data_IF_146289833021
#
_entry.id   IF_146289833021
#
_cell.length_a   1.000
_cell.length_b   1.000
_cell.length_c   1.000
_cell.angle_alpha   90.00
_cell.angle_beta   90.00
_cell.angle_gamma   90.00
#
_symmetry.space_group_name_H-M   'P 1'
#
loop_
_entity.id
_entity.type
_entity.pdbx_description
1 polymer ?
#
# COMPACT_ATOMS: atom_id res chain seq x y z
N UNK A 1 -12.83 18.46 -7.19
CA UNK A 1 -11.70 17.75 -8.22
C UNK A 1 -11.38 16.65 -7.97
N UNK A 2 -11.51 15.11 -8.74
CA UNK A 2 -11.02 14.04 -8.00
C UNK A 2 -9.65 13.92 -8.35
N UNK A 3 -8.78 13.49 -7.33
CA UNK A 3 -7.31 13.38 -7.29
C UNK A 3 -7.56 12.05 -8.02
N UNK A 4 -6.25 11.96 -9.15
CA UNK A 4 -6.25 10.67 -10.09
C UNK A 4 -5.20 10.12 -8.95
N UNK A 5 -5.84 9.24 -7.72
CA UNK A 5 -5.16 8.76 -6.88
C UNK A 5 -4.58 7.38 -7.11
N UNK A 6 -3.15 6.86 -6.90
CA UNK A 6 -2.65 5.64 -7.60
C UNK A 6 -3.97 4.54 -7.20
N UNK A 7 -3.54 3.19 -8.09
CA UNK A 7 -4.46 2.43 -8.04
C UNK A 7 -4.07 1.22 -6.67
N UNK A 8 -4.93 0.41 -5.66
CA UNK A 8 -4.05 0.38 -4.95
C UNK A 8 -5.20 -1.11 -4.44
N UNK A 9 -6.11 -1.32 -5.17
CA UNK A 9 -7.08 -2.37 -5.26
C UNK A 9 -6.51 -3.72 -5.05
N UNK A 10 -5.54 -4.26 -5.52
CA UNK A 10 -5.02 -5.53 -4.93
C UNK A 10 -4.92 -5.72 -3.82
N UNK A 11 -3.66 -4.52 -2.97
CA UNK A 11 -3.51 -4.92 -1.28
C UNK A 11 -4.87 -4.89 -0.66
N UNK A 12 -5.87 -4.07 -0.97
CA UNK A 12 -6.98 -3.65 -0.17
C UNK A 12 -7.60 -4.70 -0.06
N UNK A 13 -7.80 -5.68 -1.31
CA UNK A 13 -8.37 -7.10 -1.40
C UNK A 13 -7.47 -8.33 -0.56
N UNK A 14 -6.03 -7.99 -0.74
CA UNK A 14 -5.50 -9.44 0.04
C UNK A 14 -5.82 -8.92 1.62
N UNK A 15 -5.73 -7.72 2.21
CA UNK A 15 -5.71 -7.04 3.44
C UNK A 15 -7.45 -7.33 3.60
N UNK A 16 -8.60 -7.59 2.86
CA UNK A 16 -9.84 -8.48 3.17
C UNK A 16 -10.10 -9.51 3.23
N UNK A 17 -9.10 -10.50 2.12
CA UNK A 17 -9.04 -11.94 2.64
C UNK A 17 -8.68 -12.20 3.70
N UNK A 18 -7.54 -11.64 4.23
CA UNK A 18 -7.23 -11.81 5.87
C UNK A 18 -7.92 -12.13 6.70
N UNK A 19 -8.97 -10.42 6.31
CA UNK A 19 -9.83 -10.23 7.62
C UNK A 19 -10.94 -11.45 7.67
N UNK A 20 -10.85 -12.09 6.45
CA UNK A 20 -12.37 -12.52 6.60
C UNK A 20 -11.76 -14.06 6.54
N UNK A 21 -10.55 -14.12 6.88
CA UNK A 21 -10.22 -15.52 7.40
C UNK A 21 -9.97 -16.21 6.16
N UNK A 22 -9.55 -15.58 5.09
CA UNK A 22 -9.59 -16.57 3.70
C UNK A 22 -7.88 -16.50 3.25
N UNK A 23 -7.35 -16.15 3.70
CA UNK A 23 -5.57 -15.79 3.67
C UNK A 23 -5.03 -15.99 4.97
N UNK A 24 -4.24 -16.74 5.46
CA UNK A 24 -3.49 -16.89 6.74
C UNK A 24 -2.14 -15.78 6.23
N UNK A 25 -2.07 -15.00 7.36
CA UNK A 25 -0.86 -13.51 7.67
C UNK A 25 -0.10 -14.03 8.71
N UNK A 26 -0.03 -15.50 9.01
CA UNK A 26 0.94 -16.04 10.14
C UNK A 26 2.15 -16.07 9.56
N UNK A 27 2.54 -16.27 8.61
CA UNK A 27 3.46 -16.05 8.14
C UNK A 27 4.70 -15.20 7.35
N UNK A 28 3.76 -14.09 7.62
CA UNK A 28 4.26 -12.25 7.47
C UNK A 28 4.68 -12.13 8.98
N UNK A 29 3.76 -12.02 9.81
CA UNK A 29 4.39 -12.08 11.03
C UNK A 29 5.63 -12.80 11.84
N UNK A 30 5.93 -14.21 11.25
CA UNK A 30 6.59 -14.58 12.03
C UNK A 30 8.04 -14.50 11.46
N UNK A 31 8.14 -14.09 10.29
CA UNK A 31 9.32 -13.88 9.42
C UNK A 31 9.16 -12.33 9.17
N UNK A 32 10.59 -11.41 9.53
CA UNK A 32 10.73 -9.89 8.61
C UNK A 32 10.83 -10.39 7.26
N UNK A 33 10.03 -9.43 6.75
CA UNK A 33 10.00 -9.48 5.54
C UNK A 33 10.98 -7.94 4.78
N UNK A 34 11.40 -8.00 4.42
CA UNK A 34 12.29 -6.37 3.91
C UNK A 34 10.97 -5.99 2.24
N UNK A 35 10.85 -5.01 2.65
CA UNK A 35 10.66 -4.52 1.24
C UNK A 35 11.09 -4.75 0.28
N UNK A 36 11.00 -4.54 -1.28
CA UNK A 36 12.19 -4.57 -2.05
C UNK A 36 12.34 -2.79 -2.13
N UNK A 37 11.24 -2.27 -2.05
CA UNK A 37 12.11 -0.88 -1.81
C UNK A 37 12.92 -0.31 -1.03
N UNK A 38 13.70 -1.07 0.22
CA UNK A 38 14.38 -1.61 0.92
C UNK A 38 15.66 -1.89 1.11
N UNK A 39 16.24 -2.37 -0.03
CA UNK A 39 17.54 -2.74 -1.08
C UNK A 39 18.88 -2.68 -0.01
N UNK A 40 18.91 -1.59 0.55
CA UNK A 40 20.26 -1.29 1.61
C UNK A 40 19.74 -1.69 2.80
N UNK A 41 21.12 -2.78 3.48
CA UNK A 41 20.89 -3.64 4.62
C UNK A 41 21.36 -2.40 5.70
N UNK A 42 20.29 -1.84 6.14
CA UNK A 42 19.95 -1.03 7.84
C UNK A 42 20.77 -1.49 8.78
N UNK A 43 22.05 -1.61 9.08
CA UNK A 43 22.29 -1.87 10.37
C UNK A 43 21.52 -1.15 11.52
N UNK A 44 20.18 -1.57 11.85
CA UNK A 44 19.74 -1.05 13.40
C UNK A 44 18.42 -1.49 13.32
N UNK A 45 18.09 -2.61 14.32
CA UNK A 45 17.08 -2.53 15.71
C UNK A 45 16.11 -0.91 15.01
N UNK A 46 15.08 -1.44 14.35
CA UNK A 46 13.78 -0.25 14.07
C UNK A 46 12.65 -1.66 13.94
N UNK A 47 11.72 -1.40 14.76
CA UNK A 47 11.18 -2.82 14.98
C UNK A 47 9.75 -2.88 14.52
N UNK A 48 9.74 -2.93 13.48
CA UNK A 48 8.27 -2.83 12.87
C UNK A 48 8.58 -2.89 11.17
N UNK A 49 8.16 -4.36 10.78
CA UNK A 49 8.38 -4.61 9.16
C UNK A 49 7.49 -4.06 8.42
N UNK A 50 7.38 -3.84 6.99
CA UNK A 50 6.76 -3.01 6.28
C UNK A 50 5.19 -3.88 6.58
N UNK A 51 5.02 -5.09 6.62
CA UNK A 51 3.64 -5.81 6.65
C UNK A 51 2.92 -5.06 7.94
N UNK A 52 3.73 -4.84 9.04
CA UNK A 52 3.22 -4.87 10.72
C UNK A 52 2.84 -2.68 10.07
N UNK A 53 3.48 -2.43 9.96
CA UNK A 53 3.32 -0.94 9.04
C UNK A 53 1.87 -0.76 8.27
N UNK A 54 1.81 -1.93 7.49
CA UNK A 54 0.45 -1.89 7.03
C UNK A 54 -0.75 -2.39 7.45
N UNK A 55 -0.36 -2.98 8.39
CA UNK A 55 -1.48 -3.60 9.23
C UNK A 55 -1.93 -2.00 10.13
N UNK A 56 -1.07 -1.56 10.49
CA UNK A 56 -1.50 -0.20 11.46
C UNK A 56 -2.61 0.73 10.49
N UNK A 57 -2.92 0.24 9.05
CA UNK A 57 -3.28 1.19 8.17
C UNK A 57 -4.90 0.59 8.17
N UNK A 58 -5.18 -1.04 9.00
CA UNK A 58 -6.45 -0.96 8.83
C UNK A 58 -8.08 -0.06 9.50
N UNK A 59 -7.46 0.47 10.21
CA UNK A 59 -8.49 1.06 10.56
C UNK A 59 -8.95 1.92 9.62
N UNK A 60 -8.25 2.91 9.26
CA UNK A 60 -8.39 3.94 7.38
C UNK A 60 -9.06 3.04 6.52
N UNK A 61 -8.78 1.83 6.37
CA UNK A 61 -8.87 1.14 5.47
C UNK A 61 -10.61 0.64 5.73
N UNK A 62 -10.86 0.34 7.20
CA UNK A 62 -12.32 -0.16 7.59
C UNK A 62 -13.25 1.59 7.25
N UNK A 63 -12.72 2.51 7.69
CA UNK A 63 -13.13 3.75 7.29
C UNK A 63 -13.54 4.28 6.42
N UNK A 64 -13.03 3.86 5.28
CA UNK A 64 -13.15 3.97 3.69
C UNK A 64 -14.14 3.18 3.18
N UNK A 65 -14.24 2.05 3.39
CA UNK A 65 -14.76 0.97 3.19
C UNK A 65 -16.39 0.95 3.67
N UNK A 66 -16.79 1.62 5.38
CA UNK A 66 -17.69 1.74 5.73
C UNK A 66 -18.77 3.35 5.29
N UNK A 67 -17.45 4.03 4.76
CA UNK A 67 -18.06 5.42 3.72
C UNK A 67 -17.77 5.53 2.26
N UNK A 68 -18.48 4.70 1.91
CA UNK A 68 -18.26 4.38 0.31
C UNK A 68 -19.38 5.19 0.17
N UNK A 69 -20.77 5.90 0.22
CA UNK A 69 -21.46 6.21 -0.07
C UNK A 69 -21.32 8.32 -0.01
N UNK A 70 -20.38 8.19 0.35
CA UNK A 70 -20.23 9.90 1.17
C UNK A 70 -19.47 10.75 0.01
N UNK A 71 -20.09 12.13 0.14
CA UNK A 71 -19.07 13.20 -0.79
C UNK A 71 -17.65 12.77 -0.52
N UNK A 72 -17.26 12.33 0.64
CA UNK A 72 -15.58 12.67 0.94
C UNK A 72 -15.49 11.30 0.56
N UNK A 73 -15.74 10.57 -0.33
CA UNK A 73 -14.85 9.34 -0.75
C UNK A 73 -13.37 9.24 -1.45
N UNK A 74 -13.41 10.35 -2.20
CA UNK A 74 -11.86 10.83 -3.10
C UNK A 74 -10.99 11.18 -1.30
N UNK A 75 -11.36 11.64 -0.97
CA UNK A 75 -10.50 11.91 0.25
C UNK A 75 -10.09 10.77 1.35
N UNK A 76 -11.52 10.15 1.51
CA UNK A 76 -10.79 8.76 2.38
C UNK A 76 -9.99 7.79 1.30
N UNK A 77 -10.69 7.36 0.12
CA UNK A 77 -9.40 6.93 -0.58
C UNK A 77 -7.73 7.26 -0.54
N UNK A 78 -8.11 8.45 -0.55
CA UNK A 78 -6.34 9.04 -0.50
C UNK A 78 -5.79 9.20 0.78
N UNK A 79 -6.17 8.79 1.95
CA UNK A 79 -5.84 8.46 3.13
C UNK A 79 -5.48 7.34 3.12
N UNK A 80 -6.36 6.23 2.49
CA UNK A 80 -5.95 5.01 2.36
C UNK A 80 -5.00 4.35 1.31
N UNK A 81 -4.26 5.04 0.47
CA UNK A 81 -3.41 4.89 -0.29
C UNK A 81 -2.09 5.52 0.30
N UNK A 82 -2.27 6.79 0.93
CA UNK A 82 -1.27 7.73 1.75
C UNK A 82 -0.93 6.54 2.64
N UNK A 83 -1.52 5.85 3.38
CA UNK A 83 -1.53 5.24 4.48
C UNK A 83 -0.72 3.78 3.82
N UNK A 84 -0.97 3.13 3.16
CA UNK A 84 -0.81 1.58 2.22
C UNK A 84 0.35 2.00 1.73
N UNK A 85 0.47 3.12 0.82
CA UNK A 85 1.94 3.39 0.14
C UNK A 85 3.37 3.57 0.99
N UNK A 86 3.10 4.49 2.00
CA UNK A 86 3.97 5.09 3.00
C UNK A 86 4.03 3.37 3.51
N UNK A 87 3.76 2.73 3.88
CA UNK A 87 4.07 1.41 4.88
C UNK A 87 4.45 0.26 4.13
N UNK A 88 4.26 0.09 2.57
CA UNK A 88 5.06 -0.72 1.99
C UNK A 88 6.04 -0.07 0.78
N UNK A 89 5.43 1.30 0.22
CA UNK A 89 6.24 2.17 -0.85
C UNK A 89 6.79 3.10 -0.45
N UNK A 90 7.14 3.62 0.55
CA UNK A 90 7.53 5.20 1.71
C UNK A 90 8.40 5.93 0.33
N UNK A 91 9.53 5.51 0.09
CA UNK A 91 10.10 6.75 -1.25
C UNK A 91 9.13 6.76 -2.17
N UNK A 92 8.85 5.83 -3.12
CA UNK A 92 7.58 6.60 -4.23
C UNK A 92 6.51 7.26 -3.65
N UNK A 93 5.97 6.66 -3.10
CA UNK A 93 4.77 7.36 -2.40
C UNK A 93 4.66 8.81 -1.80
N UNK A 94 6.12 9.01 -1.22
CA UNK A 94 6.47 10.04 -0.67
C UNK A 94 6.84 11.13 -2.33
N UNK A 95 7.39 11.38 -3.16
CA UNK A 95 7.70 11.07 -4.15
C UNK A 95 6.26 11.74 -4.48
N UNK A 96 5.22 10.93 -4.95
CA UNK A 96 3.75 11.38 -5.37
C UNK A 96 2.92 12.46 -4.83
N UNK A 97 3.60 12.25 -3.58
CA UNK A 97 2.62 13.28 -2.35
C UNK A 97 3.05 14.75 -2.88
N UNK A 98 4.92 14.57 -2.94
CA UNK A 98 5.34 16.10 -3.41
C UNK A 98 4.41 16.30 -4.66
N UNK A 99 4.81 15.11 -5.36
CA UNK A 99 4.19 15.77 -7.11
C UNK A 99 3.12 16.16 -7.23
N UNK A 100 2.08 15.68 -6.22
CA UNK A 100 0.67 16.04 -6.17
C UNK A 100 -0.04 17.69 -5.38
N UNK A 101 1.61 17.74 -4.26
CA UNK A 101 1.59 19.01 -3.58
C UNK A 101 1.79 20.50 -4.71
N UNK A 102 2.69 19.77 -5.02
CA UNK A 102 3.72 20.92 -6.05
C UNK A 102 2.58 21.41 -7.20
N UNK A 103 2.07 19.53 -7.72
CA UNK A 103 1.45 20.37 -9.79
C UNK A 103 -0.28 20.65 -9.04
N UNK A 104 -0.86 21.31 -9.25
CA UNK A 104 -2.39 21.63 -8.72
C UNK A 104 -3.17 21.76 -9.95
N UNK A 105 -4.29 21.60 -10.33
CA UNK A 105 -4.96 22.14 -11.70
C UNK A 105 -4.90 20.61 -12.60
N UNK A 106 -4.62 21.30 -13.74
CA UNK A 106 -4.54 20.72 -15.20
C UNK A 106 -3.39 20.19 -15.00
N UNK A 107 -1.79 20.33 -14.78
CA UNK A 107 -1.01 19.91 -14.63
C UNK A 107 -0.81 18.66 -13.47
N UNK A 108 -1.68 18.53 -12.63
CA UNK A 108 -1.47 16.87 -11.88
C UNK A 108 -1.42 15.84 -12.79
N UNK A 109 -1.47 15.75 -14.01
CA UNK A 109 -1.16 14.69 -14.76
C UNK A 109 0.72 14.63 -15.37
N UNK A 110 1.09 15.67 -14.95
CA UNK A 110 2.62 15.68 -14.91
C UNK A 110 3.07 14.29 -13.79
N UNK A 111 2.22 14.20 -12.61
CA UNK A 111 2.84 13.15 -11.70
C UNK A 111 2.55 11.62 -12.21
N UNK A 112 1.46 11.45 -13.34
CA UNK A 112 0.97 9.67 -13.80
C UNK A 112 2.56 9.07 -13.71
N UNK A 113 3.43 9.66 -14.24
CA UNK A 113 4.80 8.63 -14.00
C UNK A 113 5.40 8.35 -12.72
N UNK A 114 4.84 8.54 -11.88
CA UNK A 114 5.29 8.77 -10.16
C UNK A 114 4.22 8.00 -9.56
N UNK A 115 2.90 8.51 -10.04
CA UNK A 115 1.67 7.73 -9.45
C UNK A 115 1.87 6.07 -10.65
N UNK A 116 2.10 5.67 -11.39
CA UNK A 116 2.49 4.37 -11.73
C UNK A 116 3.37 3.78 -10.81
N UNK A 117 4.82 4.40 -10.63
CA UNK A 117 5.67 4.01 -9.52
C UNK A 117 5.07 3.14 -8.44
N UNK A 118 4.35 3.85 -8.00
CA UNK A 118 3.70 3.73 -6.64
C UNK A 118 2.31 2.27 -7.23
N UNK A 119 1.79 2.41 -7.62
CA UNK A 119 0.82 1.15 -8.35
C UNK A 119 2.05 0.09 -8.31
N UNK A 120 2.96 0.13 -8.97
CA UNK A 120 3.89 -1.10 -9.14
C UNK A 120 4.52 -1.66 -8.46
N UNK A 121 5.04 -0.47 -7.38
CA UNK A 121 6.05 -1.20 -6.51
C UNK A 121 4.01 -1.73 -5.01
N UNK A 122 3.53 -1.33 -5.06
CA UNK A 122 2.32 -1.49 -4.21
C UNK A 122 1.74 -3.32 -4.91
N UNK A 123 1.61 -2.92 -6.19
CA UNK A 123 1.15 -4.38 -6.03
C UNK A 123 2.66 -5.72 -6.57
N UNK A 124 3.83 -5.04 -6.64
CA UNK A 124 5.02 -5.93 -6.30
C UNK A 124 5.00 -6.43 -4.66
N UNK A 125 4.61 -5.53 -3.66
CA UNK A 125 4.61 -5.59 -2.49
C UNK A 125 3.39 -6.58 -2.19
N UNK A 126 2.43 -6.25 -2.43
CA UNK A 126 1.18 -7.10 -2.24
C UNK A 126 1.55 -8.72 -3.24
N UNK A 127 2.21 -9.02 -3.99
CA UNK A 127 2.46 -10.40 -4.82
C UNK A 127 3.60 -10.88 -3.76
N UNK A 128 4.54 -10.35 -3.01
CA UNK A 128 5.01 -10.98 -2.37
C UNK A 128 5.12 -11.08 -0.87
N UNK A 129 3.74 -10.87 -0.62
CA UNK A 129 2.91 -10.93 0.69
C UNK A 129 2.30 -12.76 0.52
N UNK A 130 1.75 -12.19 -1.08
CA UNK A 130 0.48 -13.59 -1.00
C UNK A 130 1.69 -14.63 -1.50
N UNK A 131 2.85 -14.66 -2.05
CA UNK A 131 3.91 -15.79 -1.99
C UNK A 131 4.52 -16.04 -0.38
N UNK A 132 4.50 -15.41 0.10
CA UNK A 132 4.54 -16.38 1.64
C UNK A 132 3.16 -16.41 2.53
N UNK A 133 2.50 -15.78 2.58
CA UNK A 133 1.28 -16.57 2.78
C UNK A 133 0.70 -17.90 2.35
N UNK A 134 0.85 -18.09 0.80
CA UNK A 134 0.71 -19.17 -0.16
C UNK A 134 1.64 -19.74 -0.53
N UNK A 135 3.02 -20.43 -0.09
CA UNK A 135 4.41 -20.56 -1.58
C UNK A 135 3.46 -21.58 -2.34
N UNK A 136 2.75 -22.61 -1.73
CA UNK A 136 2.34 -23.40 -2.67
C UNK A 136 1.72 -23.28 -3.89
N UNK A 137 0.82 -22.05 -3.56
CA UNK A 137 0.02 -21.35 -5.23
C UNK A 137 1.00 -20.85 -6.63
N UNK A 138 2.79 -20.79 -5.81
CA UNK A 138 4.10 -20.31 -6.56
C UNK A 138 5.07 -21.19 -7.19
N UNK A 139 4.45 -22.20 -6.14
CA UNK A 139 6.08 -23.00 -6.98
C UNK A 139 5.80 -24.58 -7.79
N UNK A 140 4.82 -24.18 -8.37
CA UNK A 140 4.39 -24.72 -9.42
C UNK A 140 5.12 -24.71 -10.85
#
# INVERSE_FOLDING_TARGET
MAVDAPDIGAVLEIGEAIRNGRLNDAPLRAKPWFSIADSHPQNSIESTTPYEKWRQCDGVISSFKDNIASETRDKAYLSVVLCTGRALCPQVTESWAHCVKHWKGQHVQQCVFVKRMVERCVRVEGGEMLRKMDPSTFDA
#
